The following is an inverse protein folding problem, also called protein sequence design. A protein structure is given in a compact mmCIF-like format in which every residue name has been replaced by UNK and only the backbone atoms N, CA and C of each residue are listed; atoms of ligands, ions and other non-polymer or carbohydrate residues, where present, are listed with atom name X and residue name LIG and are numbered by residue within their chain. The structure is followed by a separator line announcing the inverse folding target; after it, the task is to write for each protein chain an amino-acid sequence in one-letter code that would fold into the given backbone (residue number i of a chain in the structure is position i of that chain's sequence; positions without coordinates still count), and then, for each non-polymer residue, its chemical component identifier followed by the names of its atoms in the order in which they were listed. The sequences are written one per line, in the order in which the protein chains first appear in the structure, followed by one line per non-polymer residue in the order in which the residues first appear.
data_IF_045382515003
#
_entry.id   IF_045382515003
#
_cell.length_a   1.000
_cell.length_b   1.000
_cell.length_c   1.000
_cell.angle_alpha   90.00
_cell.angle_beta   90.00
_cell.angle_gamma   90.00
#
_symmetry.space_group_name_H-M   'P 1'
#
loop_
_entity.id
_entity.type
_entity.pdbx_description
1 polymer ?
#
# COMPACT_ATOMS: atom_id res chain seq x y z
N UNK A 1 -62.67 10.94 -24.98
CA UNK A 1 -63.74 11.21 -24.30
C UNK A 1 -64.22 9.56 -24.12
N UNK A 2 -63.93 8.92 -23.24
CA UNK A 2 -64.49 7.45 -22.31
C UNK A 2 -66.08 7.60 -22.51
N UNK A 3 -66.48 7.01 -23.70
CA UNK A 3 -67.84 6.62 -24.09
C UNK A 3 -68.54 6.10 -22.63
N UNK A 4 -69.30 6.54 -22.16
CA UNK A 4 -70.71 5.90 -20.67
C UNK A 4 -70.53 4.48 -21.19
N UNK A 5 -70.19 3.40 -20.94
CA UNK A 5 -70.86 1.91 -21.32
C UNK A 5 -71.88 1.81 -20.71
N UNK A 6 -72.85 2.19 -19.68
CA UNK A 6 -73.94 1.89 -18.47
C UNK A 6 -75.17 2.44 -19.54
N UNK A 7 -76.27 2.23 -19.79
CA UNK A 7 -77.37 2.76 -20.56
C UNK A 7 -77.62 4.22 -19.58
N UNK A 8 -78.06 3.01 -18.27
CA UNK A 8 -78.28 4.11 -17.18
C UNK A 8 -77.42 5.45 -16.48
N UNK A 9 -76.16 5.26 -17.41
CA UNK A 9 -75.10 6.12 -16.84
C UNK A 9 -75.07 7.13 -17.94
N UNK A 10 -75.92 6.94 -19.51
CA UNK A 10 -75.63 7.41 -20.58
C UNK A 10 -76.78 8.55 -20.27
N UNK A 11 -78.04 7.94 -19.63
CA UNK A 11 -79.57 8.38 -19.00
C UNK A 11 -79.24 9.61 -18.25
N UNK A 12 -78.41 9.36 -17.12
CA UNK A 12 -78.48 10.26 -16.33
C UNK A 12 -77.26 11.60 -16.69
N UNK A 13 -76.72 11.33 -17.48
CA UNK A 13 -76.00 12.57 -17.72
C UNK A 13 -76.16 12.94 -19.09
N UNK A 14 -77.62 12.95 -19.45
CA UNK A 14 -78.61 13.06 -20.36
C UNK A 14 -79.31 14.34 -19.61
N UNK A 15 -80.12 13.89 -18.33
CA UNK A 15 -80.55 14.84 -17.68
C UNK A 15 -79.97 15.37 -16.76
N UNK A 16 -78.52 15.25 -16.25
CA UNK A 16 -78.09 16.61 -15.95
C UNK A 16 -77.79 17.67 -17.25
N UNK A 17 -77.43 16.74 -18.12
CA UNK A 17 -77.15 18.16 -19.75
C UNK A 17 -78.59 19.05 -19.78
N UNK A 18 -79.85 18.41 -20.15
CA UNK A 18 -80.61 19.23 -20.16
C UNK A 18 -81.32 19.46 -18.83
N UNK A 19 -80.77 19.34 -17.77
CA UNK A 19 -81.10 20.26 -16.74
C UNK A 19 -80.53 21.93 -16.77
N UNK A 20 -79.24 21.58 -17.42
CA UNK A 20 -78.29 22.79 -17.02
C UNK A 20 -78.47 23.44 -18.38
N UNK A 21 -78.95 22.90 -19.28
CA UNK A 21 -79.21 23.75 -20.46
C UNK A 21 -80.36 24.83 -20.16
N UNK A 22 -81.51 24.30 -19.36
CA UNK A 22 -83.01 24.56 -18.96
C UNK A 22 -82.91 25.95 -18.24
N UNK A 23 -81.73 25.29 -16.65
CA UNK A 23 -81.33 26.35 -16.68
C UNK A 23 -80.47 27.83 -16.60
N UNK A 24 -79.55 27.12 -17.94
CA UNK A 24 -79.10 28.64 -18.89
C UNK A 24 -80.15 28.73 -19.44
N UNK A 25 -80.92 28.82 -19.53
CA UNK A 25 -82.02 29.71 -20.82
C UNK A 25 -82.88 30.53 -19.84
N UNK A 26 -83.64 30.04 -18.74
CA UNK A 26 -83.92 30.49 -17.40
C UNK A 26 -83.30 32.04 -17.51
N UNK A 27 -81.95 32.31 -17.17
CA UNK A 27 -81.17 33.44 -17.12
C UNK A 27 -81.05 34.66 -18.05
N UNK A 28 -81.71 33.87 -19.54
CA UNK A 28 -81.61 35.45 -20.35
C UNK A 28 -83.38 35.70 -20.22
N UNK A 29 -84.83 35.07 -19.83
CA UNK A 29 -85.81 35.04 -19.42
C UNK A 29 -86.02 36.31 -18.70
N UNK A 30 -86.34 37.34 -18.70
CA UNK A 30 -86.62 38.84 -18.42
C UNK A 30 -87.50 38.78 -17.27
N UNK A 31 -87.19 38.79 -15.78
CA UNK A 31 -88.25 38.74 -14.66
C UNK A 31 -89.11 40.06 -14.57
N UNK A 32 -88.74 41.39 -15.31
CA UNK A 32 -89.76 42.27 -15.68
C UNK A 32 -90.55 42.51 -16.62
N UNK A 33 -91.46 43.03 -16.83
CA UNK A 33 -92.17 43.36 -18.15
C UNK A 33 -91.52 44.02 -18.79
N UNK A 34 -90.87 43.48 -20.35
CA UNK A 34 -90.08 44.35 -21.34
C UNK A 34 -90.66 43.96 -22.62
N UNK A 35 -91.76 44.85 -23.23
CA UNK A 35 -92.65 45.26 -24.22
C UNK A 35 -91.66 44.94 -25.74
N UNK A 36 -90.76 45.93 -25.05
CA UNK A 36 -89.91 45.86 -26.61
C UNK A 36 -88.87 44.29 -26.94
N UNK A 37 -88.66 43.61 -25.79
CA UNK A 37 -88.56 42.09 -26.05
C UNK A 37 -89.89 41.33 -26.56
N UNK A 38 -91.35 41.41 -26.36
CA UNK A 38 -91.93 41.48 -27.23
C UNK A 38 -92.20 41.46 -28.05
N UNK A 39 -91.85 42.57 -28.65
CA UNK A 39 -92.03 43.05 -30.16
C UNK A 39 -90.93 42.81 -31.04
N UNK A 40 -89.60 42.25 -30.44
CA UNK A 40 -88.59 41.85 -31.14
C UNK A 40 -88.89 40.10 -31.60
N UNK A 41 -89.89 39.93 -30.30
CA UNK A 41 -90.12 38.07 -30.91
C UNK A 41 -91.18 38.12 -31.60
N UNK A 42 -92.05 38.92 -31.84
CA UNK A 42 -93.42 39.32 -32.48
C UNK A 42 -92.83 39.36 -34.51
N UNK A 43 -91.42 40.35 -34.55
CA UNK A 43 -90.75 40.53 -35.55
C UNK A 43 -89.84 39.42 -36.22
N UNK A 44 -89.49 38.81 -35.72
CA UNK A 44 -88.56 37.46 -35.65
C UNK A 44 -89.53 35.89 -36.02
N UNK A 45 -90.75 36.53 -35.68
CA UNK A 45 -91.67 35.49 -36.33
C UNK A 45 -91.84 34.36 -35.41
N UNK A 46 -91.64 34.65 -33.90
CA UNK A 46 -92.22 33.55 -32.85
C UNK A 46 -92.73 34.24 -32.04
N UNK A 47 -93.59 34.72 -32.52
CA UNK A 47 -95.13 35.51 -31.87
C UNK A 47 -95.70 34.67 -30.74
N UNK A 48 -95.55 33.11 -30.91
CA UNK A 48 -95.80 32.15 -29.72
C UNK A 48 -95.16 32.21 -28.68
N UNK A 49 -94.23 32.29 -28.48
CA UNK A 49 -93.02 32.76 -27.61
C UNK A 49 -93.00 33.60 -26.70
N UNK A 50 -93.31 34.99 -27.59
CA UNK A 50 -93.66 36.73 -26.99
C UNK A 50 -95.37 36.10 -26.28
N UNK A 51 -96.07 35.32 -26.92
CA UNK A 51 -97.55 34.98 -25.86
C UNK A 51 -97.23 34.25 -24.57
N UNK A 52 -96.13 33.54 -24.56
CA UNK A 52 -96.36 32.57 -23.41
C UNK A 52 -95.20 33.22 -22.68
N UNK A 53 -94.53 34.29 -22.78
CA UNK A 53 -93.66 35.47 -22.09
C UNK A 53 -94.55 36.46 -21.33
N UNK A 54 -95.43 37.02 -22.25
CA UNK A 54 -96.60 37.97 -21.53
C UNK A 54 -97.22 37.07 -20.59
N UNK A 55 -98.12 35.70 -20.95
CA UNK A 55 -98.40 34.93 -19.85
C UNK A 55 -97.90 34.54 -18.50
N UNK A 56 -96.73 34.24 -18.75
CA UNK A 56 -95.82 34.28 -17.52
C UNK A 56 -95.94 35.15 -16.80
N UNK A 57 -95.53 36.28 -17.10
CA UNK A 57 -95.47 37.64 -16.46
C UNK A 57 -96.81 38.13 -16.02
N UNK A 58 -98.33 38.07 -16.73
CA UNK A 58 -99.10 37.73 -15.90
C UNK A 58 -100.29 36.48 -14.87
N UNK A 59 -99.37 35.44 -15.11
CA UNK A 59 -99.02 34.12 -14.01
C UNK A 59 -98.50 34.81 -13.06
N UNK A 60 -96.82 35.64 -13.03
CA UNK A 60 -96.06 35.83 -11.78
C UNK A 60 -96.67 37.16 -11.02
N UNK A 61 -97.43 38.05 -11.78
CA UNK A 61 -98.27 39.13 -11.01
C UNK A 61 -99.40 38.35 -10.20
N UNK A 62 -99.97 37.68 -10.91
CA UNK A 62 -101.53 37.09 -10.38
C UNK A 62 -100.95 36.21 -9.06
N UNK A 63 -99.33 35.71 -8.57
CA UNK A 63 -99.01 35.17 -7.75
C UNK A 63 -98.66 35.41 -6.78
N UNK A 64 -97.39 36.98 -7.22
CA UNK A 64 -97.26 38.01 -6.10
C UNK A 64 -98.52 38.61 -5.36
N UNK A 65 -99.47 38.72 -6.15
CA UNK A 65 -100.65 39.69 -5.53
C UNK A 65 -102.06 38.97 -4.54
N UNK A 66 -101.50 37.36 -4.41
CA UNK A 66 -102.25 36.59 -3.62
C UNK A 66 -101.73 36.23 -2.30
N UNK A 67 -102.42 36.86 -1.13
CA UNK A 67 -101.94 36.29 0.35
C UNK A 67 -102.48 34.97 0.79
N UNK A 68 -103.06 33.79 0.21
CA UNK A 68 -103.43 33.25 0.69
C UNK A 68 -102.77 31.52 0.18
N UNK A 69 -102.22 30.93 0.71
CA UNK A 69 -101.52 29.34 0.29
C UNK A 69 -102.90 28.82 0.22
N UNK A 70 -103.28 28.23 -1.23
CA UNK A 70 -103.90 27.41 -1.14
C UNK A 70 -104.02 26.44 -2.80
N UNK A 71 -104.87 25.54 -3.01
CA UNK A 71 -105.45 24.78 -4.09
C UNK A 71 -105.14 25.27 -5.48
N UNK A 72 -105.54 26.97 -5.71
CA UNK A 72 -105.80 27.68 -6.61
C UNK A 72 -104.29 28.41 -6.76
N UNK A 73 -103.62 28.69 -5.53
CA UNK A 73 -101.50 28.51 -5.63
C UNK A 73 -100.77 27.90 -6.89
N UNK A 74 -101.19 26.22 -6.25
CA UNK A 74 -100.60 25.40 -6.85
C UNK A 74 -100.95 25.15 -8.01
N UNK A 75 -102.14 25.53 -8.44
CA UNK A 75 -102.76 25.46 -9.65
C UNK A 75 -101.83 26.51 -10.83
N UNK A 76 -101.92 27.51 -10.23
CA UNK A 76 -100.88 28.66 -10.44
C UNK A 76 -99.40 28.45 -10.73
N UNK A 77 -98.65 27.82 -10.06
CA UNK A 77 -97.10 27.39 -10.11
C UNK A 77 -97.63 26.43 -10.87
N UNK A 78 -98.58 25.38 -10.64
CA UNK A 78 -98.30 24.29 -12.28
C UNK A 78 -98.14 25.29 -13.41
N UNK A 79 -99.54 26.02 -13.49
CA UNK A 79 -99.53 26.66 -15.18
C UNK A 79 -98.27 27.21 -15.25
N UNK A 80 -97.40 28.14 -14.40
CA UNK A 80 -96.14 28.61 -14.50
C UNK A 80 -95.56 27.63 -14.70
N UNK A 81 -95.05 26.26 -14.44
CA UNK A 81 -94.04 25.25 -14.72
C UNK A 81 -94.21 24.72 -16.00
N UNK A 82 -95.87 24.92 -16.66
CA UNK A 82 -95.80 24.29 -17.83
C UNK A 82 -95.34 25.39 -19.17
N UNK A 83 -95.96 26.72 -18.39
CA UNK A 83 -95.05 27.79 -19.79
C UNK A 83 -93.64 27.99 -19.63
N UNK A 84 -92.85 28.02 -18.09
CA UNK A 84 -91.33 27.79 -18.32
C UNK A 84 -90.87 26.67 -19.17
N UNK A 85 -91.57 25.54 -19.18
CA UNK A 85 -91.12 24.45 -20.01
C UNK A 85 -91.45 24.47 -21.10
N UNK A 86 -92.32 24.98 -21.93
CA UNK A 86 -92.53 25.37 -23.32
C UNK A 86 -91.78 26.31 -23.37
N UNK A 87 -91.74 27.30 -22.55
CA UNK A 87 -90.74 28.39 -23.32
C UNK A 87 -89.06 27.60 -23.44
N UNK A 88 -88.78 26.81 -22.30
CA UNK A 88 -87.19 26.46 -22.56
C UNK A 88 -87.15 25.50 -23.83
N UNK A 89 -88.70 24.75 -24.13
CA UNK A 89 -88.81 23.76 -25.03
C UNK A 89 -88.59 24.64 -26.56
N UNK A 90 -89.37 25.97 -26.88
CA UNK A 90 -88.82 26.67 -27.61
C UNK A 90 -87.66 27.21 -28.06
N UNK A 91 -86.38 27.60 -26.94
CA UNK A 91 -85.13 28.44 -27.04
C UNK A 91 -84.51 26.72 -27.32
N UNK A 92 -85.00 25.30 -27.16
CA UNK A 92 -84.04 24.44 -27.66
C UNK A 92 -84.29 23.82 -29.13
N UNK A 93 -85.70 24.18 -29.49
CA UNK A 93 -85.84 23.51 -31.05
C UNK A 93 -85.88 25.23 -31.97
N UNK A 94 -85.87 26.08 -31.20
CA UNK A 94 -85.41 27.41 -32.28
C UNK A 94 -84.34 28.34 -31.61
N UNK A 95 -83.35 28.36 -32.73
CA UNK A 95 -82.19 29.01 -32.01
C UNK A 95 -82.55 30.62 -31.95
N UNK A 96 -82.96 31.33 -33.00
CA UNK A 96 -83.79 32.80 -32.80
C UNK A 96 -84.04 33.12 -31.99
N UNK A 97 -85.32 32.29 -31.12
CA UNK A 97 -85.20 32.83 -29.75
C UNK A 97 -84.39 32.95 -28.97
N UNK A 98 -83.17 32.09 -28.34
CA UNK A 98 -82.50 32.36 -27.80
C UNK A 98 -81.39 34.03 -28.18
N UNK A 99 -81.12 33.47 -29.55
CA UNK A 99 -80.56 34.88 -30.20
C UNK A 99 -81.55 36.06 -29.43
N UNK A 100 -82.73 36.52 -29.61
CA UNK A 100 -83.72 37.15 -29.32
C UNK A 100 -83.63 37.65 -27.89
N UNK A 101 -83.69 36.53 -26.84
CA UNK A 101 -83.58 37.04 -25.42
C UNK A 101 -81.99 37.57 -25.18
N UNK A 102 -81.34 37.09 -25.59
CA UNK A 102 -79.59 37.18 -25.34
C UNK A 102 -79.61 39.02 -25.89
N UNK A 103 -79.80 39.35 -27.07
CA UNK A 103 -80.17 40.56 -27.54
C UNK A 103 -81.11 41.56 -27.11
N UNK A 104 -82.44 40.96 -25.84
CA UNK A 104 -82.45 42.17 -25.70
C UNK A 104 -82.10 42.51 -24.08
N UNK A 105 -81.31 41.50 -23.49
CA UNK A 105 -80.76 41.19 -22.05
C UNK A 105 -79.89 42.70 -21.75
N UNK A 106 -79.93 43.42 -22.71
CA UNK A 106 -78.69 44.58 -23.03
C UNK A 106 -78.97 45.88 -22.25
N UNK A 107 -79.90 46.09 -21.26
CA UNK A 107 -80.26 46.77 -20.58
C UNK A 107 -80.48 46.26 -19.06
N UNK A 108 -79.43 46.85 -18.40
CA UNK A 108 -79.06 46.59 -16.74
C UNK A 108 -78.77 45.09 -16.25
N UNK A 109 -77.75 44.12 -15.86
CA UNK A 109 -78.23 42.95 -15.19
C UNK A 109 -78.43 43.32 -13.60
N UNK A 110 -79.98 43.71 -13.62
CA UNK A 110 -80.33 43.74 -12.61
C UNK A 110 -81.15 42.39 -12.24
N UNK A 111 -80.43 41.26 -10.97
CA UNK A 111 -80.71 40.39 -10.57
C UNK A 111 -81.14 39.07 -11.26
N UNK A 112 -80.26 38.46 -12.21
CA UNK A 112 -80.02 37.65 -12.00
C UNK A 112 -79.65 36.91 -10.85
N UNK A 113 -79.76 36.58 -9.91
CA UNK A 113 -79.30 36.19 -8.77
C UNK A 113 -78.17 35.73 -8.73
N UNK A 114 -77.18 35.88 -8.38
CA UNK A 114 -76.12 35.33 -7.73
C UNK A 114 -76.15 33.46 -7.53
N UNK A 115 -77.36 33.19 -6.62
CA UNK A 115 -77.43 31.68 -6.34
C UNK A 115 -78.07 31.28 -7.71
N UNK A 116 -78.58 31.87 -8.79
CA UNK A 116 -78.89 30.62 -9.85
C UNK A 116 -77.24 30.65 -10.30
N UNK A 117 -76.83 31.57 -10.86
CA UNK A 117 -75.40 31.46 -11.24
C UNK A 117 -74.26 30.18 -10.29
N UNK A 118 -74.42 30.45 -9.30
CA UNK A 118 -73.92 29.56 -8.58
C UNK A 118 -74.39 27.92 -8.67
N UNK A 119 -76.01 27.66 -8.36
CA UNK A 119 -76.39 26.91 -8.57
C UNK A 119 -76.39 26.02 -10.21
N UNK A 120 -75.83 26.97 -10.97
CA UNK A 120 -75.44 26.14 -12.25
C UNK A 120 -74.20 26.38 -12.07
N UNK A 121 -73.21 26.97 -11.60
CA UNK A 121 -71.80 26.52 -11.45
C UNK A 121 -71.57 24.92 -10.73
N UNK A 122 -72.50 24.63 -9.51
CA UNK A 122 -72.52 23.42 -8.91
C UNK A 122 -72.85 22.51 -9.33
N UNK A 123 -74.17 22.28 -10.19
CA UNK A 123 -74.92 21.57 -11.29
C UNK A 123 -73.78 21.00 -12.42
N UNK A 124 -72.96 21.84 -12.85
CA UNK A 124 -71.60 21.92 -13.94
C UNK A 124 -70.48 20.67 -13.27
N UNK A 125 -70.82 20.91 -12.03
CA UNK A 125 -69.13 20.44 -11.24
C UNK A 125 -69.22 19.17 -11.03
N UNK A 126 -71.15 18.99 -10.39
CA UNK A 126 -71.49 17.74 -10.37
C UNK A 126 -71.31 17.11 -11.52
N UNK A 127 -71.68 17.35 -12.95
CA UNK A 127 -72.23 16.64 -13.82
C UNK A 127 -70.53 16.37 -14.38
N UNK A 128 -69.17 17.10 -14.08
CA UNK A 128 -68.28 16.75 -14.63
C UNK A 128 -67.41 15.39 -13.45
N UNK A 129 -68.34 15.70 -11.94
CA UNK A 129 -67.94 14.60 -11.03
C UNK A 129 -68.51 12.86 -11.26
N UNK A 130 -69.38 13.55 -11.78
CA UNK A 130 -70.54 11.84 -11.93
C UNK A 130 -70.09 11.43 -13.28
N UNK A 131 -70.08 12.28 -14.38
CA UNK A 131 -69.15 11.76 -15.38
C UNK A 131 -67.99 10.86 -15.28
N UNK A 132 -66.77 11.63 -14.20
CA UNK A 132 -65.55 10.81 -13.93
C UNK A 132 -65.63 9.40 -13.11
N UNK A 133 -66.78 9.20 -12.19
CA UNK A 133 -67.06 8.10 -11.53
C UNK A 133 -67.66 7.18 -12.50
N UNK A 134 -68.60 7.40 -12.88
CA UNK A 134 -69.71 7.03 -14.23
C UNK A 134 -68.35 5.94 -15.28
N UNK A 135 -67.92 7.06 -15.78
CA UNK A 135 -66.41 6.60 -16.41
C UNK A 135 -65.68 5.80 -15.93
N UNK A 136 -65.55 5.50 -15.15
CA UNK A 136 -64.52 4.59 -14.46
C UNK A 136 -64.96 2.50 -14.44
N UNK A 137 -64.29 1.84 -15.18
CA UNK A 137 -64.96 0.46 -15.14
C UNK A 137 -64.22 -0.18 -14.13
N UNK A 138 -64.78 -1.37 -13.68
CA UNK A 138 -64.49 -2.18 -12.43
C UNK A 138 -62.96 -3.21 -12.84
N UNK A 139 -62.89 -2.93 -14.50
CA UNK A 139 -61.83 -3.43 -14.75
C UNK A 139 -59.93 -2.21 -14.52
N UNK A 140 -60.54 -0.73 -14.64
CA UNK A 140 -59.56 0.23 -14.22
C UNK A 140 -59.31 -0.02 -12.54
N UNK A 141 -60.23 -0.16 -11.70
CA UNK A 141 -59.97 0.10 -10.40
C UNK A 141 -59.36 -1.38 -9.85
N UNK A 142 -59.73 -2.63 -10.37
CA UNK A 142 -58.64 -3.87 -10.15
C UNK A 142 -57.43 -3.50 -11.01
N UNK A 143 -57.05 -3.11 -11.95
CA UNK A 143 -56.11 -2.70 -12.60
C UNK A 143 -54.94 -1.55 -11.39
N UNK A 144 -55.95 -1.12 -10.80
CA UNK A 144 -54.78 0.22 -10.12
C UNK A 144 -54.85 -0.63 -8.65
N UNK A 145 -55.78 -1.25 -8.59
CA UNK A 145 -55.45 -2.08 -7.12
C UNK A 145 -54.25 -2.84 -7.35
N UNK A 146 -54.03 -3.86 -8.11
CA UNK A 146 -52.93 -4.45 -8.82
C UNK A 146 -51.62 -4.07 -8.93
N UNK A 147 -51.93 -2.81 -9.72
CA UNK A 147 -50.43 -1.98 -9.75
C UNK A 147 -49.87 -1.49 -8.62
N UNK A 148 -51.01 -1.06 -7.63
CA UNK A 148 -50.29 -0.56 -6.18
C UNK A 148 -50.00 -2.04 -5.01
N UNK A 149 -50.28 -2.86 -5.31
CA UNK A 149 -49.72 -3.88 -4.69
C UNK A 149 -48.48 -4.83 -5.69
N UNK A 150 -48.36 -4.11 -6.52
CA UNK A 150 -47.01 -4.72 -7.46
C UNK A 150 -46.63 -3.89 -7.20
N UNK A 151 -46.51 -2.69 -6.90
CA UNK A 151 -45.51 -1.40 -6.44
C UNK A 151 -45.07 -1.05 -4.61
N UNK A 152 -45.85 -2.19 -4.27
CA UNK A 152 -46.17 -2.08 -2.77
C UNK A 152 -44.73 -3.68 -2.61
N UNK A 153 -45.33 -4.36 -3.19
CA UNK A 153 -43.93 -5.65 -2.98
C UNK A 153 -42.84 -5.86 -3.66
N UNK A 154 -42.81 -4.93 -4.73
CA UNK A 154 -41.23 -4.58 -5.40
C UNK A 154 -40.70 -3.59 -4.52
N UNK A 155 -41.87 -2.33 -3.06
CA UNK A 155 -40.73 -1.49 -2.74
C UNK A 155 -40.29 -2.52 -1.21
N UNK A 156 -41.13 -3.49 -0.85
CA UNK A 156 -41.07 -4.62 0.36
C UNK A 156 -39.78 -5.09 0.03
N UNK A 157 -39.48 -5.81 -1.33
CA UNK A 157 -38.81 -6.65 -1.83
C UNK A 157 -37.08 -5.64 -1.89
N UNK A 158 -37.51 -4.50 -2.16
CA UNK A 158 -36.11 -3.58 -2.30
C UNK A 158 -35.66 -3.21 -0.42
N UNK A 159 -36.48 -2.97 0.19
CA UNK A 159 -36.20 -2.89 1.79
C UNK A 159 -35.46 -4.00 2.28
N UNK A 160 -35.69 -5.12 2.24
CA UNK A 160 -35.33 -6.81 2.55
C UNK A 160 -33.90 -6.55 1.80
N UNK A 161 -34.04 -6.13 1.13
CA UNK A 161 -32.49 -6.21 0.07
C UNK A 161 -31.66 -5.17 0.50
N UNK A 162 -32.41 -4.36 1.00
CA UNK A 162 -31.21 -3.12 1.71
C UNK A 162 -30.67 -3.48 2.93
N UNK A 163 -31.53 -4.39 3.76
CA UNK A 163 -31.31 -5.02 5.15
C UNK A 163 -29.88 -6.08 4.40
N UNK A 164 -30.22 -6.98 3.70
CA UNK A 164 -29.46 -7.74 3.51
C UNK A 164 -27.85 -7.42 3.26
N UNK A 165 -27.91 -6.54 2.43
CA UNK A 165 -26.74 -5.59 1.62
C UNK A 165 -26.38 -4.82 3.25
N UNK A 166 -27.14 -4.16 3.99
CA UNK A 166 -26.37 -3.72 5.03
C UNK A 166 -25.63 -4.59 6.25
N UNK A 167 -26.30 -5.89 6.22
CA UNK A 167 -25.64 -7.19 6.95
C UNK A 167 -24.20 -7.69 6.11
N UNK A 168 -24.67 -7.56 5.07
CA UNK A 168 -23.38 -8.51 4.52
C UNK A 168 -22.12 -7.32 4.54
N UNK A 169 -22.75 -5.82 4.40
CA UNK A 169 -21.30 -4.59 4.63
C UNK A 169 -20.49 -4.43 6.00
N UNK A 170 -21.55 -4.95 6.92
CA UNK A 170 -21.57 -4.89 8.41
C UNK A 170 -20.49 -6.52 8.32
N UNK A 171 -20.83 -7.20 8.13
CA UNK A 171 -19.85 -8.64 8.59
C UNK A 171 -18.34 -8.36 7.81
N UNK A 172 -18.66 -7.81 6.07
CA UNK A 172 -17.24 -7.51 5.93
C UNK A 172 -16.63 -6.77 6.73
N UNK A 173 -17.04 -5.55 6.95
CA UNK A 173 -16.12 -4.87 7.59
C UNK A 173 -15.74 -5.38 8.92
N UNK A 174 -16.51 -5.93 9.72
CA UNK A 174 -16.24 -7.12 10.69
C UNK A 174 -15.21 -7.91 10.53
N UNK A 175 -15.00 -8.72 9.69
CA UNK A 175 -14.07 -9.48 8.95
C UNK A 175 -12.85 -8.96 8.87
N UNK A 176 -12.80 -7.57 8.19
CA UNK A 176 -11.62 -6.97 7.74
C UNK A 176 -11.13 -6.23 8.52
N UNK A 177 -11.96 -6.11 9.96
CA UNK A 177 -11.57 -5.50 11.09
C UNK A 177 -10.83 -6.68 11.79
N UNK A 178 -11.28 -7.83 12.45
CA UNK A 178 -10.87 -9.21 12.51
C UNK A 178 -9.42 -9.48 12.08
N UNK A 179 -9.10 -9.41 10.52
CA UNK A 179 -8.08 -9.51 10.06
C UNK A 179 -6.86 -8.73 10.13
N UNK A 180 -7.44 -7.56 9.95
CA UNK A 180 -6.01 -6.18 10.14
C UNK A 180 -5.97 -6.47 11.82
N UNK A 181 -6.60 -6.78 12.73
CA UNK A 181 -6.28 -6.71 14.37
C UNK A 181 -5.03 -8.06 14.58
N UNK A 182 -5.44 -9.56 13.45
CA UNK A 182 -4.63 -10.62 13.32
C UNK A 182 -3.19 -10.00 12.38
N UNK A 183 -3.28 -9.66 11.30
CA UNK A 183 -2.08 -8.69 10.98
C UNK A 183 -1.36 -8.34 11.91
N UNK A 184 -1.70 -7.09 12.76
CA UNK A 184 -1.16 -5.74 13.60
C UNK A 184 -0.32 -6.99 14.63
N UNK A 185 -0.81 -7.69 15.26
CA UNK A 185 -0.42 -8.90 16.32
C UNK A 185 1.02 -9.73 15.52
N UNK A 186 0.74 -10.26 14.35
CA UNK A 186 1.68 -10.92 13.61
C UNK A 186 3.00 -9.61 13.27
N UNK A 187 2.60 -8.51 12.90
CA UNK A 187 3.61 -7.73 12.80
C UNK A 187 4.38 -6.98 14.05
N UNK A 188 3.61 -7.03 15.01
CA UNK A 188 4.01 -7.01 16.40
C UNK A 188 4.90 -8.03 17.17
N UNK A 189 4.26 -9.30 16.82
CA UNK A 189 5.42 -10.40 17.09
C UNK A 189 6.86 -10.28 16.42
N UNK A 190 6.57 -10.31 15.22
CA UNK A 190 7.86 -10.50 14.01
C UNK A 190 8.92 -8.95 14.64
N UNK A 191 7.99 -8.29 14.90
CA UNK A 191 9.10 -6.80 14.71
C UNK A 191 9.85 -7.38 16.31
N UNK A 192 9.12 -8.03 17.29
CA UNK A 192 10.19 -8.56 18.38
C UNK A 192 10.65 -9.03 18.05
N UNK A 193 10.87 -10.49 17.19
CA UNK A 193 11.53 -11.51 17.08
C UNK A 193 12.66 -10.96 16.74
N UNK A 194 12.56 -9.89 15.49
CA UNK A 194 13.93 -9.46 14.88
C UNK A 194 14.58 -8.27 15.69
N UNK A 195 14.22 -7.66 17.02
CA UNK A 195 14.76 -6.92 18.21
C UNK A 195 15.67 -8.03 18.75
N UNK A 196 14.93 -9.02 19.05
CA UNK A 196 15.78 -10.00 20.13
C UNK A 196 16.64 -10.70 19.34
N UNK A 197 16.79 -11.01 18.00
CA UNK A 197 17.84 -11.26 16.83
C UNK A 197 18.85 -10.40 17.03
N UNK A 198 18.29 -9.29 16.56
CA UNK A 198 19.36 -7.79 16.28
C UNK A 198 20.57 -7.91 18.22
N UNK A 199 19.69 -8.07 18.57
CA UNK A 199 20.29 -8.23 20.04
C UNK A 199 21.02 -9.22 20.43
N UNK A 200 20.65 -10.59 20.02
CA UNK A 200 21.30 -11.47 20.61
C UNK A 200 22.64 -11.49 19.41
N UNK A 201 22.47 -11.07 17.99
CA UNK A 201 23.41 -10.89 17.25
C UNK A 201 24.63 -9.92 17.52
N UNK A 202 24.08 -8.91 17.97
CA UNK A 202 25.31 -7.82 18.58
C UNK A 202 25.77 -8.32 19.63
N UNK A 203 25.14 -8.86 20.51
CA UNK A 203 26.13 -9.30 21.70
C UNK A 203 26.76 -10.75 21.45
N UNK A 204 26.50 -11.94 20.47
CA UNK A 204 27.25 -12.42 19.62
C UNK A 204 28.69 -12.17 19.08
N UNK A 205 28.28 -10.81 18.33
CA UNK A 205 29.87 -10.17 17.33
C UNK A 205 30.52 -8.91 18.90
N UNK A 206 29.93 -8.95 20.26
CA UNK A 206 30.91 -8.44 20.56
C UNK A 206 31.67 -9.52 21.37
N UNK A 207 30.72 -10.85 21.94
CA UNK A 207 31.77 -12.14 22.50
C UNK A 207 33.01 -12.46 21.60
N UNK A 208 32.68 -12.60 20.38
CA UNK A 208 33.70 -12.90 19.77
C UNK A 208 34.67 -11.96 19.37
N UNK A 209 34.51 -10.93 19.36
CA UNK A 209 35.48 -9.44 19.25
C UNK A 209 36.24 -9.71 20.31
N UNK A 210 35.49 -10.19 21.18
CA UNK A 210 36.60 -9.72 23.13
C UNK A 210 37.17 -10.66 23.17
N UNK A 211 36.45 -12.29 22.59
CA UNK A 211 37.47 -13.71 22.75
C UNK A 211 38.72 -13.92 21.85
N UNK A 212 38.61 -13.17 19.99
CA UNK A 212 39.62 -13.01 19.28
C UNK A 212 40.67 -11.95 20.31
N UNK A 213 40.35 -10.78 20.54
CA UNK A 213 41.28 -9.79 21.28
C UNK A 213 42.33 -10.72 22.79
N UNK A 214 41.17 -11.25 23.52
CA UNK A 214 42.00 -12.16 24.36
C UNK A 214 42.71 -12.91 23.89
N UNK A 215 42.42 -14.23 22.87
CA UNK A 215 43.05 -15.01 22.32
C UNK A 215 44.39 -14.31 21.46
N UNK A 216 44.29 -13.23 21.13
CA UNK A 216 45.36 -12.48 20.11
C UNK A 216 46.37 -11.70 21.60
N UNK A 217 46.27 -10.84 22.06
CA UNK A 217 46.96 -11.02 23.38
C UNK A 217 47.65 -12.13 24.17
N UNK A 218 47.08 -13.15 24.53
CA UNK A 218 47.64 -14.43 24.92
C UNK A 218 48.39 -15.17 23.88
N UNK A 219 48.47 -14.81 22.63
CA UNK A 219 49.53 -15.44 21.60
C UNK A 219 50.42 -14.28 21.25
N UNK A 220 50.47 -12.77 21.56
CA UNK A 220 51.27 -11.95 21.83
C UNK A 220 52.33 -11.92 22.84
N UNK A 221 51.62 -12.50 24.16
CA UNK A 221 52.39 -12.56 25.05
C UNK A 221 53.39 -13.66 25.08
N UNK A 222 52.82 -14.90 24.92
CA UNK A 222 53.01 -16.10 24.83
C UNK A 222 54.52 -15.94 23.74
N UNK A 223 54.00 -15.45 22.57
CA UNK A 223 55.41 -15.11 21.50
C UNK A 223 56.74 -14.53 22.10
N UNK A 224 56.27 -13.30 23.11
CA UNK A 224 57.27 -12.51 23.50
C UNK A 224 57.75 -12.99 24.42
N UNK A 225 57.55 -14.01 24.97
CA UNK A 225 58.06 -14.97 26.45
C UNK A 225 58.76 -15.70 25.54
N UNK A 226 58.72 -16.59 24.60
CA UNK A 226 59.41 -17.33 23.60
C UNK A 226 60.57 -16.58 23.25
N UNK A 227 60.16 -15.85 22.55
CA UNK A 227 61.43 -14.94 21.77
C UNK A 227 62.53 -14.30 22.86
N UNK A 228 61.85 -13.71 24.00
CA UNK A 228 62.86 -13.63 25.13
C UNK A 228 63.89 -14.91 25.49
N UNK A 229 63.32 -16.02 25.84
CA UNK A 229 63.78 -17.19 26.03
C UNK A 229 64.42 -17.49 24.94
N UNK A 230 64.38 -17.41 23.46
CA UNK A 230 65.36 -18.01 22.85
C UNK A 230 66.55 -17.02 22.52
N UNK A 231 66.09 -15.80 22.43
CA UNK A 231 67.27 -14.76 22.58
C UNK A 231 68.44 -14.65 23.79
N UNK A 232 68.00 -15.26 25.06
CA UNK A 232 68.38 -15.21 26.39
C UNK A 232 69.83 -16.39 25.66
N UNK A 233 69.00 -17.65 25.29
CA UNK A 233 69.93 -18.87 24.89
C UNK A 233 70.67 -18.60 23.87
N UNK A 234 70.35 -18.21 22.84
CA UNK A 234 71.25 -17.64 21.72
C UNK A 234 72.59 -16.40 22.35
N UNK A 235 72.25 -15.73 23.11
CA UNK A 235 73.33 -14.83 23.89
C UNK A 235 74.31 -15.91 24.83
N UNK A 236 73.86 -16.74 25.73
CA UNK A 236 74.09 -17.90 26.15
C UNK A 236 75.52 -18.11 25.43
N UNK A 237 74.67 -18.88 24.20
CA UNK A 237 75.87 -20.16 23.22
C UNK A 237 76.56 -19.34 22.71
N UNK A 238 76.40 -17.68 22.09
CA UNK A 238 77.32 -16.64 21.77
C UNK A 238 78.27 -16.40 22.84
N UNK A 239 78.29 -16.25 23.77
CA UNK A 239 79.19 -16.17 25.19
C UNK A 239 79.73 -17.70 25.45
N UNK A 240 79.16 -18.49 25.28
CA UNK A 240 79.90 -19.94 25.68
C UNK A 240 81.18 -20.00 24.21
N UNK A 241 80.30 -19.99 23.04
CA UNK A 241 81.64 -19.47 22.24
C UNK A 241 82.64 -18.57 21.76
N UNK A 242 82.41 -17.75 21.79
CA UNK A 242 83.71 -16.68 22.37
C UNK A 242 84.38 -17.39 23.76
N UNK A 243 84.24 -17.42 24.46
CA UNK A 243 85.08 -17.90 25.75
C UNK A 243 85.59 -19.51 25.31
N UNK A 244 85.57 -20.11 24.05
CA UNK A 244 85.96 -21.68 23.76
C UNK A 244 86.62 -20.76 22.72
N UNK A 245 85.99 -20.15 21.82
CA UNK A 245 87.15 -19.45 20.50
C UNK A 245 88.39 -18.76 21.67
N UNK A 246 88.21 -17.67 22.46
CA UNK A 246 89.71 -17.59 23.20
C UNK A 246 90.40 -18.99 23.76
N UNK A 247 89.43 -19.48 24.59
CA UNK A 247 90.27 -20.64 25.15
C UNK A 247 91.60 -21.56 24.14
N UNK A 248 90.63 -21.89 23.24
CA UNK A 248 91.16 -22.53 22.45
C UNK A 248 92.57 -21.44 21.11
N UNK A 249 92.43 -20.22 20.85
CA UNK A 249 93.16 -19.76 21.09
C UNK A 249 94.90 -19.59 21.89
N UNK A 250 94.47 -19.51 22.66
CA UNK A 250 95.28 -19.15 24.23
C UNK A 250 96.24 -21.02 24.56
N UNK A 251 94.75 -21.97 24.14
CA UNK A 251 96.08 -23.08 24.06
C UNK A 251 96.87 -23.50 23.11
N UNK A 252 96.34 -22.51 21.38
CA UNK A 252 97.17 -22.69 20.40
C UNK A 252 98.25 -22.14 20.44
N UNK A 253 98.32 -20.64 21.51
CA UNK A 253 99.77 -20.18 21.21
C UNK A 253 100.64 -20.27 22.16
N UNK A 254 100.09 -21.00 23.29
CA UNK A 254 100.67 -21.71 24.12
C UNK A 254 101.96 -23.02 23.45
N UNK A 255 100.63 -23.65 22.76
CA UNK A 255 101.42 -25.08 21.94
C UNK A 255 102.51 -24.00 20.90
N UNK A 256 102.07 -22.95 20.09
CA UNK A 256 103.56 -22.90 19.28
C UNK A 256 104.70 -22.02 20.30
N UNK A 257 104.41 -21.22 21.22
CA UNK A 257 105.31 -21.65 21.80
C UNK A 257 106.40 -22.05 22.52
N UNK A 258 105.43 -23.16 23.11
CA UNK A 258 106.19 -24.81 23.80
C UNK A 258 106.61 -25.33 22.69
N UNK A 259 106.23 -25.50 21.08
CA UNK A 259 107.29 -25.86 19.90
C UNK A 259 108.21 -25.18 19.56
N UNK A 260 108.06 -24.13 19.46
CA UNK A 260 109.19 -22.82 19.50
C UNK A 260 110.48 -23.42 20.19
N UNK A 261 110.45 -23.17 21.77
CA UNK A 261 111.35 -23.53 22.04
C UNK A 261 112.16 -24.79 22.48
N UNK A 262 111.16 -25.59 22.30
CA UNK A 262 111.75 -27.58 21.96
C UNK A 262 112.47 -27.13 20.87
N UNK A 263 112.13 -26.44 19.72
CA UNK A 263 113.06 -26.79 18.02
C UNK A 263 114.14 -25.91 18.66
N UNK A 264 114.06 -24.83 19.40
CA UNK A 264 115.29 -23.85 19.87
C UNK A 264 116.46 -25.12 20.91
N UNK A 265 115.78 -25.90 21.72
CA UNK A 265 116.65 -26.62 22.28
C UNK A 265 117.27 -28.11 21.39
N UNK A 266 116.15 -28.17 20.87
CA UNK A 266 116.91 -29.21 19.72
C UNK A 266 117.97 -28.78 18.35
N UNK A 267 118.15 -27.51 18.50
CA UNK A 267 118.75 -26.73 17.44
C UNK A 267 120.18 -26.56 17.93
N UNK A 268 120.01 -26.28 19.43
CA UNK A 268 121.38 -25.77 20.63
C UNK A 268 121.77 -27.37 20.80
N UNK A 269 121.10 -28.94 20.55
CA UNK A 269 121.67 -30.02 21.63
C UNK A 269 122.65 -30.18 19.64
N UNK A 270 122.14 -30.18 18.79
CA UNK A 270 122.58 -30.99 17.59
C UNK A 270 124.15 -29.68 17.26
N UNK A 271 124.11 -28.52 17.46
CA UNK A 271 125.10 -27.48 17.20
C UNK A 271 125.93 -27.50 18.36
N UNK A 272 125.78 -28.05 19.23
CA UNK A 272 126.97 -28.89 20.29
C UNK A 272 127.36 -30.10 19.90
N UNK A 273 126.56 -30.95 19.66
CA UNK A 273 126.90 -32.66 19.03
C UNK A 273 127.86 -32.38 18.17
N UNK A 274 127.62 -31.16 17.20
CA UNK A 274 128.21 -31.19 15.48
C UNK A 274 129.70 -30.65 16.04
N UNK A 275 129.75 -29.46 16.97
CA UNK A 275 130.95 -29.06 17.64
C UNK A 275 131.80 -30.36 17.94
N UNK A 276 131.40 -30.77 19.18
CA UNK A 276 131.86 -31.89 19.79
C UNK A 276 132.12 -32.98 18.83
N UNK A 277 131.77 -33.74 17.79
CA UNK A 277 132.15 -33.84 16.99
C UNK A 277 133.64 -33.83 15.90
N UNK A 278 133.55 -32.95 15.51
CA UNK A 278 134.31 -32.01 14.75
C UNK A 278 135.41 -31.69 15.64
N UNK A 279 135.71 -31.50 16.94
CA UNK A 279 136.56 -31.50 17.77
C UNK A 279 137.20 -33.31 18.15
N UNK A 280 136.37 -33.98 18.52
CA UNK A 280 137.10 -35.58 18.07
C UNK A 280 137.24 -35.81 16.66
N UNK A 281 136.82 -35.71 16.01
CA UNK A 281 137.86 -35.56 14.53
C UNK A 281 138.84 -35.08 14.40
N UNK A 282 138.97 -33.50 14.72
CA UNK A 282 140.21 -32.84 14.96
C UNK A 282 141.31 -33.38 15.68
N UNK A 283 140.83 -34.49 16.68
CA UNK A 283 141.82 -35.28 17.73
C UNK A 283 142.38 -36.41 17.17
N UNK A 284 140.86 -37.21 16.40
CA UNK A 284 141.68 -38.23 15.31
C UNK A 284 142.88 -37.80 14.52
N UNK A 285 142.33 -36.95 13.96
CA UNK A 285 143.23 -36.74 12.93
C UNK A 285 144.96 -36.37 12.93
N UNK A 286 144.75 -35.68 14.06
CA UNK A 286 146.18 -35.20 15.57
C UNK A 286 146.73 -36.89 15.76
N UNK A 287 146.09 -37.26 16.06
CA UNK A 287 146.48 -38.75 16.61
C UNK A 287 147.08 -39.25 15.49
N UNK A 288 146.25 -39.58 13.99
CA UNK A 288 146.49 -39.98 13.23
C UNK A 288 148.31 -39.43 12.28
N UNK A 289 148.01 -37.65 12.40
CA UNK A 289 149.33 -37.37 12.19
C UNK A 289 150.27 -37.73 13.01
N UNK A 290 150.33 -38.18 14.17
CA UNK A 290 150.96 -38.31 15.10
C UNK A 290 151.64 -39.61 15.05
N UNK A 291 150.60 -40.15 14.60
CA UNK A 291 151.27 -41.77 14.72
C UNK A 291 151.71 -41.97 13.16
N UNK A 292 151.50 -41.26 12.18
CA UNK A 292 152.05 -41.49 10.57
C UNK A 292 153.46 -40.73 10.74
N UNK A 293 154.39 -39.79 11.86
CA UNK A 293 155.19 -39.37 11.92
C UNK A 293 156.32 -40.16 13.19
N UNK A 294 155.57 -40.97 14.01
CA UNK A 294 156.01 -41.71 14.51
C UNK A 294 156.33 -43.14 14.10
N UNK A 295 155.19 -43.76 12.50
CA UNK A 295 155.44 -44.65 11.74
C UNK A 295 156.79 -44.14 10.81
N UNK A 296 156.96 -42.80 10.42
CA UNK A 296 158.27 -42.44 9.53
C UNK A 296 159.88 -42.64 10.61
N UNK A 297 159.29 -42.46 11.44
CA UNK A 297 160.54 -42.52 12.37
C UNK A 297 160.99 -43.67 12.81
N UNK A 298 160.13 -44.76 13.30
CA UNK A 298 160.35 -46.12 12.92
C UNK A 298 160.92 -46.49 12.12
N UNK A 299 160.41 -46.39 10.89
CA UNK A 299 161.01 -46.64 9.39
C UNK A 299 162.28 -46.17 9.46
N UNK A 300 162.36 -44.78 9.86
CA UNK A 300 164.08 -44.66 9.90
C UNK A 300 165.31 -45.00 10.52
N UNK A 301 164.37 -45.58 11.88
CA UNK A 301 165.05 -46.28 12.72
C UNK A 301 165.18 -48.33 12.26
N UNK A 302 164.11 -48.53 11.70
CA UNK A 302 164.45 -49.54 10.92
C UNK A 302 165.37 -49.80 9.80
N UNK A 303 165.10 -48.74 9.08
CA UNK A 303 166.32 -48.93 8.12
C UNK A 303 167.82 -48.46 8.63
N UNK A 304 168.34 -47.64 9.72
CA UNK A 304 169.39 -46.91 10.26
C UNK A 304 170.03 -48.81 10.93
N UNK A 305 169.11 -49.70 11.36
CA UNK A 305 169.33 -51.21 12.01
C UNK A 305 169.37 -51.95 10.88
N UNK A 306 168.80 -52.05 9.95
CA UNK A 306 169.15 -52.42 8.49
C UNK A 306 170.48 -52.34 8.04
N UNK A 307 170.36 -50.90 7.56
CA UNK A 307 172.29 -50.11 7.48
C UNK A 307 173.29 -50.62 8.48
N UNK A 308 172.98 -50.92 9.78
CA UNK A 308 173.91 -51.16 10.90
C UNK A 308 173.95 -52.71 10.57
N UNK A 309 173.07 -53.43 10.61
CA UNK A 309 173.15 -55.04 10.29
C UNK A 309 173.80 -55.37 8.61
N UNK A 310 173.71 -54.03 7.87
CA UNK A 310 174.46 -54.39 6.70
C UNK A 310 175.47 -54.20 6.36
N UNK A 311 176.42 -53.25 7.27
CA UNK A 311 177.56 -52.63 7.27
C UNK A 311 178.63 -53.44 8.50
N UNK A 312 178.17 -54.30 9.47
CA UNK A 312 178.42 -55.04 10.28
C UNK A 312 179.36 -56.22 9.54
N UNK A 313 179.04 -56.82 8.54
CA UNK A 313 179.14 -58.19 8.12
C UNK A 313 180.59 -58.01 7.20
N UNK A 314 181.08 -56.57 7.00
CA UNK A 314 182.32 -56.39 6.29
C UNK A 314 183.42 -56.22 7.34
N UNK A 315 183.07 -56.41 8.74
CA UNK A 315 184.89 -56.08 9.66
C UNK A 315 184.69 -56.78 10.48
N UNK A 316 184.19 -58.20 10.00
CA UNK A 316 184.97 -59.46 11.22
C UNK A 316 185.48 -60.35 10.20
N UNK A 317 186.26 -60.24 9.44
CA UNK A 317 187.37 -60.60 8.96
C UNK A 317 188.36 -60.47 9.34
N UNK A 318 188.96 -59.45 10.70
CA UNK A 318 190.22 -59.50 11.02
C UNK A 318 190.22 -59.92 12.62
N UNK A 319 190.37 -61.09 13.12
CA UNK A 319 190.31 -61.15 14.25
C UNK A 319 189.48 -61.46 15.24
N UNK A 320 189.47 -63.28 15.80
CA UNK A 320 188.99 -63.62 16.54
C UNK A 320 187.22 -64.21 16.73
#
# INVERSE_FOLDING_TARGET
MNKLTNVESQRVMSVLGDMLDRLNYLTYVPLKRDYHLIGRLHENGVSMVGDQVEQLWQLDDGLENMDEPGARRDDMLAKIKLTVRSICRHMRENPVVVTTFFGTASSTPVDVGDEMMALIKFLSELTDLMYSQLSKTVEDETSKRDMMENIFNRRKQAEDDLVELRDKLNDMRKTKEDDISHLDIQLQKLKGELATINKTTANELQLIQTQVKETLEKAYEQQSIEMQALQETHTQHEQLLQKNTTEHRDIEDALRKAKCKIAIEVASTVERYDQDMLAVTAEIDALQDKYAAELKEFQALSDHFVKVRATGINLFLLFI
#
